data_IF_153777816271
#
_entry.id   IF_153777816271
#
_cell.length_a   1.000
_cell.length_b   1.000
_cell.length_c   1.000
_cell.angle_alpha   90.00
_cell.angle_beta   90.00
_cell.angle_gamma   90.00
#
_symmetry.space_group_name_H-M   'P 1'
#
loop_
_entity.id
_entity.type
_entity.pdbx_description
1 polymer ?
#
# COMPACT_ATOMS: atom_id res chain seq x y z
N UNK A 1 -0.67 59.44 -23.48
CA UNK A 1 0.14 59.65 -21.94
C UNK A 1 -1.31 58.85 -21.19
N UNK A 2 -1.94 58.13 -20.55
CA UNK A 2 -2.41 58.03 -19.41
C UNK A 2 -3.45 56.88 -19.39
N UNK A 3 -2.93 55.27 -19.67
CA UNK A 3 -3.12 54.13 -18.93
C UNK A 3 -4.05 54.13 -18.34
N UNK A 4 -5.05 53.65 -18.21
CA UNK A 4 -6.00 53.56 -17.00
C UNK A 4 -6.21 51.68 -16.61
N UNK A 5 -5.59 51.64 -15.24
CA UNK A 5 -5.20 50.02 -14.74
C UNK A 5 -6.04 49.25 -14.65
N UNK A 6 -6.24 48.26 -14.90
CA UNK A 6 -6.58 46.82 -14.96
C UNK A 6 -6.95 46.10 -12.85
N UNK A 7 -8.25 45.91 -12.70
CA UNK A 7 -8.49 45.76 -11.32
C UNK A 7 -7.71 44.58 -10.71
N UNK A 8 -7.40 44.38 -9.60
CA UNK A 8 -6.96 43.51 -9.19
C UNK A 8 -7.39 42.06 -8.22
N UNK A 9 -7.30 40.74 -8.88
CA UNK A 9 -7.48 39.74 -8.23
C UNK A 9 -7.69 39.88 -6.31
N UNK A 10 -8.86 39.15 -6.44
CA UNK A 10 -8.56 38.84 -4.56
C UNK A 10 -9.14 36.81 -4.55
N UNK A 11 -8.37 35.97 -4.92
CA UNK A 11 -8.69 34.64 -4.97
C UNK A 11 -8.64 34.67 -3.20
N UNK A 12 -9.78 34.31 -3.03
CA UNK A 12 -10.34 33.63 -1.28
C UNK A 12 -10.41 31.93 -1.55
N UNK A 13 -9.27 31.44 -1.42
CA UNK A 13 -9.05 30.24 -1.74
C UNK A 13 -8.01 29.22 -0.96
N UNK A 14 -7.79 29.68 0.29
CA UNK A 14 -7.05 29.31 1.11
C UNK A 14 -7.43 28.56 2.56
N UNK A 15 -8.08 26.77 2.75
CA UNK A 15 -7.48 26.59 4.04
C UNK A 15 -8.23 25.20 4.09
N UNK A 16 -8.12 24.78 2.65
CA UNK A 16 -8.22 23.07 3.21
C UNK A 16 -6.99 22.28 3.33
N UNK A 17 -5.52 22.80 2.99
CA UNK A 17 -4.53 21.59 2.39
C UNK A 17 -3.84 21.00 3.44
N UNK A 18 -3.56 21.83 5.53
CA UNK A 18 -2.32 21.43 5.98
C UNK A 18 -2.96 20.10 6.90
N UNK A 19 -4.00 19.00 6.35
CA UNK A 19 -4.54 17.72 6.89
C UNK A 19 -3.44 16.27 6.70
N UNK A 20 -2.96 17.10 4.96
CA UNK A 20 -2.62 15.30 4.59
C UNK A 20 -0.65 15.71 4.72
N UNK A 21 -0.95 17.07 5.11
CA UNK A 21 1.38 17.49 5.14
C UNK A 21 1.59 16.71 6.38
N UNK A 22 1.19 16.42 6.90
CA UNK A 22 1.22 14.86 8.41
C UNK A 22 1.54 13.24 7.90
N UNK A 23 1.20 12.87 6.68
CA UNK A 23 0.88 11.90 6.56
C UNK A 23 2.19 11.74 5.36
N UNK A 24 3.13 10.63 5.29
CA UNK A 24 4.03 10.73 4.48
C UNK A 24 2.99 9.96 3.04
N UNK A 25 3.27 10.73 2.10
CA UNK A 25 2.01 10.07 0.43
C UNK A 25 2.67 8.53 0.44
N UNK A 26 3.06 8.12 0.72
CA UNK A 26 3.98 6.64 0.71
C UNK A 26 2.38 5.85 1.53
N UNK A 27 2.34 6.22 2.71
CA UNK A 27 1.31 5.89 3.78
C UNK A 27 0.13 6.54 3.34
N UNK A 28 -0.46 6.97 2.49
CA UNK A 28 -1.71 7.88 2.11
C UNK A 28 -2.99 6.97 1.65
N UNK A 29 -4.08 6.68 2.15
CA UNK A 29 -5.24 5.87 1.89
C UNK A 29 -5.10 6.59 0.42
N UNK A 30 -5.10 7.19 -0.31
CA UNK A 30 -5.38 8.18 -1.45
C UNK A 30 -4.61 6.87 -2.32
N UNK A 31 -3.08 6.63 -2.40
CA UNK A 31 -2.44 6.30 -2.81
C UNK A 31 -2.66 4.80 -3.06
N UNK A 32 -3.01 4.03 -1.73
CA UNK A 32 -3.80 2.51 -1.69
C UNK A 32 -4.89 2.69 -3.07
N UNK A 33 -5.44 3.64 -2.75
CA UNK A 33 -6.71 3.23 -3.73
C UNK A 33 -6.70 3.67 -5.02
N UNK A 34 -5.60 4.26 -5.32
CA UNK A 34 -5.42 4.57 -7.00
C UNK A 34 -4.69 3.29 -7.14
N UNK A 35 -3.48 3.00 -6.31
CA UNK A 35 -2.41 1.79 -6.48
C UNK A 35 -3.78 0.70 -6.74
N UNK A 36 -4.06 0.24 -5.68
CA UNK A 36 -5.43 -1.07 -6.16
C UNK A 36 -6.42 -0.75 -7.23
N UNK A 37 -6.62 0.18 -7.56
CA UNK A 37 -7.67 0.72 -9.16
C UNK A 37 -6.91 0.24 -10.27
N UNK A 38 -5.50 0.73 -10.03
CA UNK A 38 -4.45 0.26 -11.78
C UNK A 38 -4.15 -1.06 -11.57
N UNK A 39 -4.16 -1.66 -10.28
CA UNK A 39 -3.75 -2.86 -10.21
C UNK A 39 -5.23 -3.80 -10.71
N UNK A 40 -6.20 -3.65 -10.05
CA UNK A 40 -7.29 -4.28 -10.70
C UNK A 40 -7.79 -4.04 -12.08
N UNK A 41 -7.28 -3.11 -12.39
CA UNK A 41 -7.71 -2.87 -14.21
C UNK A 41 -9.02 -2.27 -14.29
N UNK A 42 -9.62 -1.40 -13.02
CA UNK A 42 -10.43 -0.58 -13.54
C UNK A 42 -10.44 1.18 -14.17
N UNK A 43 -9.14 1.50 -13.79
CA UNK A 43 -8.63 2.57 -14.11
C UNK A 43 -7.67 2.12 -15.24
N UNK A 44 -7.62 2.28 -16.54
CA UNK A 44 -6.58 2.22 -17.23
C UNK A 44 -4.95 2.79 -17.37
N UNK A 45 -4.17 2.06 -17.36
CA UNK A 45 -2.83 2.44 -17.24
C UNK A 45 -2.68 3.62 -18.45
N UNK A 46 -3.11 3.59 -19.41
CA UNK A 46 -3.07 4.73 -20.29
C UNK A 46 -4.29 6.00 -20.34
N UNK A 47 -4.33 5.93 -18.90
CA UNK A 47 -5.30 7.02 -18.88
C UNK A 47 -5.51 8.20 -19.64
N UNK A 48 -4.10 9.09 -19.76
CA UNK A 48 -3.85 10.33 -20.50
C UNK A 48 -4.40 10.23 -21.28
N UNK A 49 -4.37 9.09 -22.28
CA UNK A 49 -4.88 9.16 -23.66
C UNK A 49 -6.54 9.10 -23.99
N UNK A 50 -6.84 7.78 -22.84
CA UNK A 50 -8.54 7.44 -23.04
C UNK A 50 -9.62 8.05 -23.03
N UNK A 51 -9.50 8.19 -20.84
CA UNK A 51 -10.70 8.95 -20.28
C UNK A 51 -9.84 9.86 -19.67
N UNK A 52 -8.95 10.44 -19.60
CA UNK A 52 -7.94 11.74 -18.96
C UNK A 52 -7.75 11.78 -17.10
N UNK A 53 -7.20 12.29 -16.69
CA UNK A 53 -6.77 12.29 -15.17
C UNK A 53 -8.22 12.96 -14.40
N UNK A 54 -9.09 13.62 -14.97
CA UNK A 54 -10.60 14.11 -14.06
C UNK A 54 -11.67 13.16 -14.19
N UNK A 55 -11.57 12.33 -15.52
CA UNK A 55 -12.22 11.16 -15.62
C UNK A 55 -11.96 9.68 -14.35
N UNK A 56 -10.72 9.57 -14.40
CA UNK A 56 -9.80 8.84 -13.43
C UNK A 56 -10.59 9.14 -11.96
N UNK A 57 -10.40 10.23 -11.57
CA UNK A 57 -10.63 11.35 -10.26
C UNK A 57 -12.39 11.04 -10.31
N UNK A 58 -13.10 10.74 -10.66
CA UNK A 58 -14.91 10.36 -10.87
C UNK A 58 -14.54 8.71 -10.35
N UNK A 59 -14.29 7.92 -11.09
CA UNK A 59 -14.18 6.67 -10.84
C UNK A 59 -13.71 6.36 -9.64
N UNK A 60 -12.35 6.73 -9.22
CA UNK A 60 -12.05 6.52 -7.60
C UNK A 60 -13.32 7.33 -6.45
N UNK A 61 -13.51 8.18 -6.80
CA UNK A 61 -14.59 9.42 -6.02
C UNK A 61 -15.84 8.17 -5.69
N UNK A 62 -16.20 7.40 -7.26
CA UNK A 62 -17.34 6.88 -7.29
C UNK A 62 -17.65 5.60 -6.52
N UNK A 63 -16.74 4.86 -7.47
CA UNK A 63 -16.28 3.41 -7.33
C UNK A 63 -15.82 3.02 -5.51
N UNK A 64 -14.58 3.50 -5.29
CA UNK A 64 -13.71 3.86 -4.20
C UNK A 64 -13.80 4.41 -2.80
N UNK A 65 -14.82 5.63 -3.12
CA UNK A 65 -15.23 6.08 -2.31
C UNK A 65 -13.74 7.26 -1.48
N UNK A 66 -12.84 7.77 -2.67
CA UNK A 66 -12.08 8.47 -2.31
C UNK A 66 -12.97 10.08 -2.01
N UNK A 67 -11.87 10.59 -0.93
CA UNK A 67 -11.76 11.55 -0.07
C UNK A 67 -10.94 12.48 -0.39
N UNK A 68 -10.72 13.11 -1.30
CA UNK A 68 -9.52 14.16 -1.83
C UNK A 68 -10.28 14.68 -2.69
N UNK A 69 -9.40 16.07 -3.19
CA UNK A 69 -9.87 17.43 -4.14
C UNK A 69 -9.21 17.00 -5.68
N UNK A 70 -9.52 17.23 -6.79
CA UNK A 70 -9.11 16.89 -7.69
C UNK A 70 -8.10 18.48 -7.52
N UNK A 71 -6.61 18.30 -7.58
CA UNK A 71 -5.52 19.00 -7.59
C UNK A 71 -4.11 18.40 -8.95
N UNK A 72 -3.54 19.89 -8.81
CA UNK A 72 -2.32 18.87 -9.62
C UNK A 72 -1.21 18.21 -8.66
N UNK A 73 -1.55 18.22 -7.79
CA UNK A 73 -0.82 17.13 -6.25
C UNK A 73 -1.39 15.56 -7.06
N UNK A 74 -2.64 15.57 -7.22
CA UNK A 74 -3.53 14.16 -7.85
C UNK A 74 -2.78 13.78 -8.79
N UNK A 75 -2.90 14.72 -9.84
CA UNK A 75 -2.72 14.00 -11.09
C UNK A 75 -0.73 14.12 -11.79
N UNK A 76 -0.22 14.65 -10.75
CA UNK A 76 1.08 13.89 -10.42
C UNK A 76 1.52 12.84 -9.79
N UNK A 77 1.03 12.54 -8.82
CA UNK A 77 0.66 11.34 -8.07
C UNK A 77 -0.01 10.20 -8.68
N UNK A 78 -1.11 10.60 -9.69
CA UNK A 78 -1.47 9.68 -10.45
C UNK A 78 -0.43 8.94 -11.70
N UNK A 79 -0.05 9.96 -12.21
CA UNK A 79 1.37 9.93 -13.52
C UNK A 79 2.33 9.02 -12.39
N UNK A 80 3.11 9.18 -11.25
CA UNK A 80 3.84 8.44 -10.50
C UNK A 80 3.37 7.37 -10.80
N UNK A 81 2.16 6.90 -10.11
CA UNK A 81 2.07 5.59 -9.79
C UNK A 81 1.63 4.35 -10.80
N UNK A 82 1.11 5.24 -12.35
CA UNK A 82 1.08 4.88 -13.56
C UNK A 82 2.59 4.27 -13.98
N UNK A 83 3.18 5.24 -13.58
CA UNK A 83 4.82 4.77 -14.14
C UNK A 83 4.98 3.93 -13.48
N UNK A 84 5.24 3.51 -12.22
CA UNK A 84 5.66 2.55 -11.33
C UNK A 84 4.99 1.71 -11.17
N UNK A 85 3.63 1.53 -11.64
CA UNK A 85 3.19 -0.27 -12.07
C UNK A 85 3.35 -0.26 -13.41
N UNK A 86 3.74 0.52 -14.75
CA UNK A 86 4.64 -0.49 -15.72
C UNK A 86 6.12 -0.58 -15.50
N UNK A 87 6.35 -0.02 -14.93
CA UNK A 87 7.90 -0.12 -14.38
C UNK A 87 8.19 -1.39 -13.55
N UNK A 88 7.04 -1.55 -12.58
CA UNK A 88 6.89 -3.29 -11.87
C UNK A 88 6.49 -4.17 -13.05
N UNK A 89 5.55 -3.85 -14.01
CA UNK A 89 5.20 -4.81 -15.13
C UNK A 89 6.42 -5.35 -16.01
N UNK A 90 7.06 -4.03 -16.60
CA UNK A 90 7.65 -4.70 -17.15
C UNK A 90 9.25 -5.63 -16.84
N UNK A 91 10.00 -5.06 -15.46
CA UNK A 91 10.68 -5.52 -14.57
C UNK A 91 9.90 -7.54 -14.93
N UNK A 92 9.24 -7.27 -14.10
CA UNK A 92 8.32 -8.79 -14.29
C UNK A 92 8.59 -9.77 -15.29
N UNK A 93 8.16 -8.88 -16.11
CA UNK A 93 8.64 -9.55 -17.59
C UNK A 93 9.78 -10.24 -17.66
N UNK A 94 10.91 -9.15 -17.79
CA UNK A 94 11.95 -9.33 -17.83
C UNK A 94 12.40 -10.39 -17.19
N UNK A 95 12.82 -10.56 -15.94
CA UNK A 95 12.74 -11.10 -14.86
C UNK A 95 12.30 -12.72 -15.25
N UNK A 96 11.17 -13.14 -15.69
CA UNK A 96 10.35 -13.64 -16.06
C UNK A 96 11.07 -14.70 -17.53
N UNK A 97 11.43 -13.79 -18.48
CA UNK A 97 12.27 -14.31 -19.64
C UNK A 97 13.27 -15.08 -19.59
N UNK A 98 14.27 -13.56 -18.62
CA UNK A 98 15.05 -14.31 -18.12
C UNK A 98 15.00 -15.66 -17.65
N UNK A 99 14.52 -15.69 -16.30
CA UNK A 99 14.03 -17.16 -15.41
C UNK A 99 13.94 -18.34 -16.86
N UNK A 100 13.26 -18.08 -17.72
CA UNK A 100 12.45 -18.83 -18.28
C UNK A 100 13.70 -19.45 -19.39
N UNK A 101 14.36 -18.31 -19.99
CA UNK A 101 15.53 -18.84 -21.08
C UNK A 101 16.68 -19.46 -19.65
N UNK A 102 17.13 -19.02 -18.35
CA UNK A 102 18.23 -19.69 -17.80
C UNK A 102 16.98 -21.08 -17.63
N UNK A 103 16.36 -21.33 -17.33
CA UNK A 103 15.81 -22.75 -17.46
C UNK A 103 15.96 -23.67 -18.87
N UNK A 104 15.49 -22.88 -19.92
CA UNK A 104 15.88 -23.28 -20.86
C UNK A 104 17.11 -24.14 -21.46
N UNK A 105 18.00 -22.87 -21.26
CA UNK A 105 19.87 -23.47 -21.34
C UNK A 105 20.03 -24.38 -20.14
N UNK A 106 19.76 -24.46 -18.96
CA UNK A 106 19.85 -25.25 -17.73
C UNK A 106 19.07 -26.46 -17.42
N UNK A 107 18.81 -27.19 -18.26
CA UNK A 107 18.01 -28.57 -17.67
C UNK A 107 18.40 -28.96 -16.94
N UNK A 108 17.70 -29.23 -15.96
CA UNK A 108 17.80 -30.10 -14.32
C UNK A 108 18.18 -31.44 -14.00
N UNK A 109 19.39 -31.47 -13.68
CA UNK A 109 19.96 -33.01 -14.31
C UNK A 109 19.54 -33.72 -12.95
N UNK A 110 18.22 -35.18 -13.10
CA UNK A 110 18.31 -36.03 -12.49
C UNK A 110 18.91 -36.68 -11.12
N UNK A 111 20.68 -36.74 -11.70
CA UNK A 111 21.03 -36.98 -10.75
C UNK A 111 21.88 -36.02 -10.07
N UNK A 112 22.84 -35.89 -8.87
CA UNK A 112 23.61 -34.81 -8.49
C UNK A 112 25.18 -34.96 -9.29
N UNK A 113 25.91 -34.56 -8.80
CA UNK A 113 27.57 -34.40 -9.31
C UNK A 113 28.11 -35.88 -8.12
N UNK A 114 27.53 -36.41 -7.45
CA UNK A 114 27.55 -37.90 -7.00
C UNK A 114 27.20 -38.86 -7.10
N UNK A 115 26.43 -38.68 -8.44
CA UNK A 115 25.59 -39.89 -8.97
C UNK A 115 24.22 -40.34 -8.09
N UNK A 116 23.71 -39.62 -7.27
CA UNK A 116 22.70 -39.75 -6.65
C UNK A 116 21.37 -39.04 -6.74
N UNK A 117 20.34 -39.66 -6.80
CA UNK A 117 18.90 -39.09 -7.30
C UNK A 117 19.16 -37.58 -6.45
N UNK A 118 18.46 -36.77 -7.23
CA UNK A 118 18.11 -35.43 -6.89
C UNK A 118 17.05 -35.74 -6.52
N UNK A 119 16.82 -34.93 -4.69
CA UNK A 119 15.93 -34.84 -4.17
C UNK A 119 14.39 -34.28 -4.82
N UNK A 120 15.21 -32.54 -5.05
CA UNK A 120 14.54 -31.88 -5.69
C UNK A 120 13.61 -32.31 -7.07
N UNK A 121 12.23 -32.13 -7.10
CA UNK A 121 11.57 -32.46 -8.09
C UNK A 121 11.26 -34.10 -8.19
N UNK A 122 11.44 -34.66 -7.17
CA UNK A 122 11.17 -36.31 -6.96
C UNK A 122 9.64 -36.13 -6.91
N UNK A 123 9.26 -37.46 -6.83
CA UNK A 123 7.93 -37.35 -6.39
C UNK A 123 8.05 -38.20 -5.02
N UNK A 124 9.43 -38.80 -3.85
CA UNK A 124 9.58 -38.43 -2.62
C UNK A 124 9.57 -37.07 -2.13
N UNK A 125 9.72 -36.20 -2.58
CA UNK A 125 9.50 -34.84 -1.97
C UNK A 125 8.04 -34.28 -2.05
N UNK A 126 7.51 -34.73 -3.55
CA UNK A 126 6.23 -34.07 -3.75
C UNK A 126 4.85 -34.91 -2.67
N UNK A 127 5.57 -36.12 -2.32
CA UNK A 127 4.42 -37.03 -1.50
C UNK A 127 5.23 -36.68 0.25
N UNK A 128 6.20 -36.74 0.48
CA UNK A 128 6.37 -36.18 2.05
C UNK A 128 6.14 -34.54 1.75
N UNK A 129 5.95 -33.78 1.00
CA UNK A 129 5.59 -32.79 1.64
C UNK A 129 3.79 -32.55 1.77
N UNK A 130 3.32 -33.58 0.91
CA UNK A 130 1.77 -33.80 1.34
C UNK A 130 1.31 -34.94 2.79
N UNK A 131 2.53 -35.49 2.94
CA UNK A 131 2.19 -36.26 4.47
C UNK A 131 2.50 -35.53 5.26
N UNK A 132 3.48 -34.46 5.04
CA UNK A 132 3.44 -33.28 5.89
C UNK A 132 2.34 -32.40 6.12
N UNK A 133 1.70 -31.93 5.20
CA UNK A 133 0.74 -31.00 5.17
C UNK A 133 -0.60 -31.93 6.09
N UNK A 134 -0.66 -32.91 5.76
CA UNK A 134 -1.60 -34.10 6.42
C UNK A 134 -1.39 -34.10 7.98
N UNK A 135 0.02 -34.03 8.71
CA UNK A 135 0.06 -34.33 9.59
C UNK A 135 0.38 -36.25 9.89
N UNK A 136 0.64 -36.70 8.55
CA UNK A 136 1.35 -38.11 8.61
C UNK A 136 2.46 -38.18 9.53
N UNK A 137 3.31 -37.69 9.03
CA UNK A 137 4.71 -37.20 10.09
C UNK A 137 4.48 -37.35 11.48
N UNK A 138 3.77 -37.00 12.18
CA UNK A 138 3.60 -36.88 13.65
C UNK A 138 2.99 -38.14 14.25
N UNK A 139 2.19 -38.94 13.62
CA UNK A 139 1.18 -40.37 13.89
C UNK A 139 2.59 -41.59 13.77
N UNK A 140 3.62 -41.35 13.16
CA UNK A 140 4.69 -42.30 13.50
C UNK A 140 5.63 -41.96 14.54
N UNK A 141 5.57 -42.95 15.46
CA UNK A 141 6.47 -42.69 16.81
C UNK A 141 8.39 -42.28 16.26
N UNK A 142 8.55 -42.62 14.89
CA UNK A 142 10.22 -42.61 14.83
C UNK A 142 10.06 -42.64 13.16
N UNK A 143 11.19 -41.55 12.91
CA UNK A 143 11.16 -41.52 11.14
C UNK A 143 11.34 -42.52 10.48
N UNK A 144 11.92 -43.29 11.12
CA UNK A 144 12.28 -44.42 10.27
C UNK A 144 10.80 -44.86 9.77
N UNK A 145 9.96 -45.32 10.80
CA UNK A 145 8.60 -46.21 9.87
C UNK A 145 7.92 -45.61 8.94
N UNK A 146 7.86 -43.72 9.19
CA UNK A 146 7.54 -42.73 8.10
C UNK A 146 8.03 -42.86 6.88
N UNK A 147 9.81 -43.13 6.49
CA UNK A 147 10.09 -43.49 5.62
C UNK A 147 10.03 -44.75 5.04
N UNK A 148 9.62 -46.14 5.87
CA UNK A 148 9.32 -46.77 5.29
C UNK A 148 8.04 -47.31 4.70
N UNK A 149 7.09 -46.07 5.02
CA UNK A 149 5.59 -45.92 4.66
C UNK A 149 5.47 -46.13 3.12
N UNK A 150 6.45 -45.67 2.15
CA UNK A 150 6.64 -46.11 1.09
C UNK A 150 7.46 -46.10 0.31
N UNK A 151 7.48 -46.91 -0.83
CA UNK A 151 8.76 -47.50 -1.98
C UNK A 151 9.62 -46.26 -2.32
N UNK A 152 8.97 -44.99 -2.32
CA UNK A 152 9.39 -43.88 -2.86
C UNK A 152 10.29 -43.06 -2.42
N UNK A 153 10.10 -43.09 -0.89
CA UNK A 153 10.93 -42.75 0.05
C UNK A 153 12.54 -43.15 0.38
N UNK A 154 12.44 -44.43 -0.32
CA UNK A 154 13.73 -45.66 -0.21
C UNK A 154 14.44 -45.61 -1.25
N UNK A 155 14.04 -44.88 -2.04
CA UNK A 155 14.89 -44.23 -3.01
C UNK A 155 16.02 -43.01 -2.67
N UNK A 156 16.03 -42.69 -1.67
CA UNK A 156 16.65 -41.74 -0.82
C UNK A 156 17.57 -42.77 0.45
N UNK A 157 18.32 -42.18 1.00
CA UNK A 157 19.44 -42.71 2.07
C UNK A 157 18.66 -42.27 3.06
N UNK A 158 18.15 -43.11 3.95
CA UNK A 158 17.02 -42.14 5.73
C UNK A 158 18.01 -41.06 5.87
N UNK A 159 18.72 -40.73 6.05
CA UNK A 159 19.71 -39.77 6.45
C UNK A 159 19.29 -38.58 5.71
N UNK A 160 19.13 -38.55 4.28
CA UNK A 160 18.55 -37.54 3.25
C UNK A 160 17.48 -37.15 3.88
N UNK A 161 16.33 -38.05 3.77
CA UNK A 161 15.16 -38.17 3.86
C UNK A 161 15.25 -37.30 5.59
N UNK A 162 15.53 -37.96 6.53
CA UNK A 162 15.43 -37.32 7.65
C UNK A 162 15.93 -35.73 7.69
N UNK A 163 16.95 -35.34 6.72
CA UNK A 163 17.25 -33.88 6.87
C UNK A 163 16.00 -32.75 6.04
N UNK A 164 15.33 -33.66 5.04
CA UNK A 164 14.37 -32.66 4.29
C UNK A 164 13.33 -33.06 5.35
N UNK A 165 12.33 -33.84 6.18
CA UNK A 165 11.65 -33.40 6.89
C UNK A 165 11.94 -32.53 8.09
N UNK A 166 13.17 -32.23 9.06
CA UNK A 166 13.75 -31.23 9.27
C UNK A 166 13.72 -29.80 8.62
N UNK A 167 14.22 -30.00 7.43
CA UNK A 167 13.83 -28.51 6.54
C UNK A 167 12.58 -27.77 6.74
N UNK A 168 11.64 -28.88 6.47
CA UNK A 168 10.96 -28.57 5.94
C UNK A 168 9.73 -28.33 7.76
N UNK A 169 10.29 -28.18 8.40
CA UNK A 169 9.43 -28.44 9.84
C UNK A 169 10.16 -26.52 10.20
N UNK A 170 11.43 -26.86 9.61
CA UNK A 170 11.55 -25.34 10.05
C UNK A 170 11.58 -24.09 9.25
N UNK A 171 10.77 -24.33 7.51
CA UNK A 171 10.05 -23.87 7.00
C UNK A 171 8.96 -23.37 7.46
N UNK A 172 8.25 -24.12 7.67
CA UNK A 172 6.49 -24.28 8.93
C UNK A 172 7.04 -23.44 9.97
N UNK A 173 8.21 -23.47 10.67
CA UNK A 173 8.53 -22.55 11.40
C UNK A 173 8.46 -21.23 10.80
N UNK A 174 9.35 -21.11 9.94
CA UNK A 174 9.97 -19.77 9.65
C UNK A 174 9.01 -19.05 9.01
N UNK A 175 7.31 -19.71 8.13
CA UNK A 175 6.49 -19.27 7.78
C UNK A 175 5.28 -18.71 8.92
N UNK A 176 5.11 -19.54 10.33
CA UNK A 176 4.50 -19.30 11.30
C UNK A 176 5.31 -17.66 11.98
N UNK A 177 6.49 -17.56 11.92
CA UNK A 177 7.30 -16.69 12.47
C UNK A 177 6.76 -15.57 11.20
N UNK A 178 6.85 -15.31 10.15
CA UNK A 178 6.59 -14.50 9.07
C UNK A 178 5.42 -13.65 9.50
N UNK A 179 4.46 -15.18 9.37
CA UNK A 179 2.89 -14.45 9.39
C UNK A 179 2.67 -13.43 11.36
N UNK A 180 3.49 -14.02 11.99
CA UNK A 180 3.44 -13.03 13.34
C UNK A 180 4.24 -11.78 13.03
N UNK A 181 5.30 -11.94 12.32
CA UNK A 181 5.62 -10.49 11.90
C UNK A 181 4.54 -9.69 11.20
N UNK A 182 4.49 -10.00 10.13
CA UNK A 182 3.41 -9.04 9.10
C UNK A 182 2.08 -8.86 10.50
N UNK A 183 1.46 -9.44 11.28
CA UNK A 183 0.35 -9.12 11.99
C UNK A 183 1.02 -7.75 13.13
N UNK A 184 2.40 -8.49 13.39
CA UNK A 184 2.96 -6.77 14.47
C UNK A 184 3.19 -5.70 13.54
N UNK A 185 3.43 -5.96 12.42
CA UNK A 185 3.30 -5.04 11.43
C UNK A 185 2.24 -4.06 11.06
N UNK A 186 0.92 -5.03 10.87
CA UNK A 186 0.03 -4.69 10.74
C UNK A 186 -0.45 -3.77 11.95
N UNK A 187 -0.32 -4.36 12.84
CA UNK A 187 -0.83 -3.59 14.23
C UNK A 187 -0.28 -2.88 14.53
N UNK A 188 1.49 -2.49 14.13
CA UNK A 188 1.94 -1.00 14.09
C UNK A 188 1.96 0.29 13.25
N UNK A 189 1.39 -0.53 12.48
CA UNK A 189 0.88 0.55 11.13
C UNK A 189 -0.46 0.96 11.45
N UNK A 190 -1.49 0.21 12.02
CA UNK A 190 -3.00 0.51 12.20
C UNK A 190 -2.48 1.81 13.70
N UNK A 191 -1.95 1.31 14.40
CA UNK A 191 -1.83 2.35 15.15
C UNK A 191 -0.81 3.39 15.16
N UNK A 192 0.19 3.25 14.27
CA UNK A 192 0.82 4.58 13.92
C UNK A 192 -0.41 5.24 12.84
N UNK A 193 -1.38 5.10 11.94
CA UNK A 193 -2.77 5.88 11.39
C UNK A 193 -3.38 5.98 12.06
N UNK A 194 -3.84 5.40 13.33
CA UNK A 194 -4.86 5.80 14.60
C UNK A 194 -4.45 7.24 15.26
N UNK A 195 -2.80 7.60 15.57
CA UNK A 195 -2.62 8.50 15.82
C UNK A 195 -2.01 9.96 15.22
N UNK A 196 -1.67 9.35 13.82
CA UNK A 196 -1.99 10.45 12.98
C UNK A 196 -3.55 11.18 13.07
N UNK A 197 -4.42 10.23 12.73
CA UNK A 197 -5.93 10.56 12.40
C UNK A 197 -5.98 11.56 13.95
N UNK A 198 -5.71 11.19 15.16
CA UNK A 198 -6.12 11.59 16.03
C UNK A 198 -5.67 13.58 16.48
N UNK A 199 -4.01 13.23 15.87
CA UNK A 199 -3.07 14.13 15.55
C UNK A 199 -4.11 15.54 14.36
N UNK A 200 -4.68 14.69 14.00
CA UNK A 200 -5.40 15.79 12.64
C UNK A 200 -6.43 16.13 13.09
N UNK A 201 -7.16 15.18 13.99
CA UNK A 201 -8.30 16.08 14.33
C UNK A 201 -8.09 17.09 15.51
N UNK A 202 -6.96 17.11 16.34
CA UNK A 202 -6.69 17.60 17.47
C UNK A 202 -6.35 19.18 16.82
N UNK A 203 -5.30 19.24 15.81
CA UNK A 203 -5.03 20.24 14.76
C UNK A 203 -6.58 21.08 14.11
N UNK A 204 -7.42 20.38 13.63
CA UNK A 204 -8.66 20.85 13.18
C UNK A 204 -9.25 21.29 13.96
N UNK A 205 -9.64 21.39 15.03
CA UNK A 205 -9.95 21.45 16.24
C UNK A 205 -9.58 22.76 16.87
N UNK A 206 -8.42 23.14 16.83
CA UNK A 206 -7.44 24.16 17.20
C UNK A 206 -7.59 25.83 15.92
N UNK A 207 -7.51 25.05 14.79
CA UNK A 207 -7.37 25.96 13.83
C UNK A 207 -9.41 26.66 13.55
N UNK A 208 -10.23 25.95 13.55
CA UNK A 208 -11.43 26.18 14.41
C UNK A 208 -11.54 27.07 14.98
N UNK A 209 -11.16 26.66 16.47
CA UNK A 209 -11.07 27.87 17.82
C UNK A 209 -10.56 29.16 17.04
N UNK A 210 -9.24 28.90 16.57
CA UNK A 210 -8.34 30.16 15.61
C UNK A 210 -9.43 31.11 15.34
N UNK A 211 -10.52 30.07 14.16
CA UNK A 211 -11.13 30.35 13.35
C UNK A 211 -12.50 31.94 14.24
N UNK A 212 -13.02 30.86 15.27
CA UNK A 212 -13.77 31.93 16.00
C UNK A 212 -13.70 32.60 16.53
N UNK A 213 -12.81 32.70 17.35
CA UNK A 213 -12.29 34.05 17.78
C UNK A 213 -11.77 35.33 17.38
N UNK A 214 -11.72 34.83 15.53
CA UNK A 214 -11.28 36.11 14.68
C UNK A 214 -12.55 36.28 14.32
N UNK A 215 -13.31 35.88 14.11
CA UNK A 215 -15.12 36.47 13.25
C UNK A 215 -15.57 36.96 14.94
N UNK A 216 -15.35 36.69 15.97
CA UNK A 216 -15.78 37.21 17.12
C UNK A 216 -15.33 39.00 17.44
N UNK A 217 -13.67 38.70 17.24
CA UNK A 217 -12.80 39.77 16.84
C UNK A 217 -13.95 40.83 16.35
N UNK A 218 -13.87 40.65 14.82
CA UNK A 218 -14.22 41.06 13.73
C UNK A 218 -15.72 41.86 13.64
N UNK A 219 -16.74 41.14 14.38
CA UNK A 219 -18.06 41.23 14.74
C UNK A 219 -17.75 42.29 15.92
N UNK A 220 -16.70 42.38 17.07
CA UNK A 220 -16.44 43.33 18.12
C UNK A 220 -16.47 44.72 17.51
N UNK A 221 -15.32 44.84 16.62
CA UNK A 221 -14.46 45.49 15.90
C UNK A 221 -15.73 46.80 15.03
N UNK A 222 -16.40 45.70 14.42
CA UNK A 222 -17.83 46.12 13.37
C UNK A 222 -19.03 47.41 14.17
N UNK A 223 -19.56 46.22 15.75
CA UNK A 223 -19.84 46.83 16.54
C UNK A 223 -19.69 48.43 16.89
N UNK A 224 -18.37 48.49 17.50
CA UNK A 224 -17.77 49.70 18.13
C UNK A 224 -17.93 51.21 16.69
N UNK A 225 -17.87 50.22 15.34
CA UNK A 225 -17.68 51.33 14.46
C UNK A 225 -18.67 51.82 13.95
N UNK A 226 -19.98 50.93 14.37
CA UNK A 226 -21.58 51.23 14.03
C UNK A 226 -22.12 52.22 14.92
N UNK A 227 -21.56 52.06 16.38
CA UNK A 227 -22.12 52.99 17.01
C UNK A 227 -21.51 54.56 17.52
N UNK A 228 -20.27 54.38 17.01
CA UNK A 228 -19.30 55.57 16.30
C UNK A 228 -20.13 56.30 15.15
N UNK A 229 -20.63 55.84 14.32
CA UNK A 229 -20.64 56.71 13.21
C UNK A 229 -22.45 57.10 13.44
N UNK A 230 -23.25 56.50 14.56
CA UNK A 230 -24.47 56.76 14.74
C UNK A 230 -24.39 57.75 16.18
N UNK A 231 -23.42 57.98 16.66
CA UNK A 231 -23.30 58.86 17.43
C UNK A 231 -22.89 60.60 16.84
N UNK A 232 -22.36 60.34 16.15
CA UNK A 232 -21.64 61.65 15.37
C UNK A 232 -22.18 62.05 14.55
N UNK A 233 -23.70 61.24 13.83
CA UNK A 233 -24.76 61.79 13.04
C UNK A 233 -25.86 62.49 14.03
N UNK A 234 -26.05 61.93 15.43
CA UNK A 234 -27.05 62.85 16.23
C UNK A 234 -26.50 63.89 16.87
N UNK A 235 -25.58 64.27 17.00
CA UNK A 235 -24.36 65.52 17.01
C UNK A 235 -24.37 66.46 16.11
N UNK A 236 -25.13 66.53 14.80
CA UNK A 236 -25.00 67.36 13.49
C UNK A 236 -26.13 68.12 13.16
N UNK A 237 -27.44 67.72 14.41
CA UNK A 237 -28.80 68.12 14.08
C UNK A 237 -28.74 69.40 15.05
#
# INVERSE_FOLDING_TARGET
MAEPEEPEEQDAGENKVDAERFLDWKYSEIRQIMLKALEDGDVPVEYGTTIGPFAVYEILCQDFGLQCEYTDTFTRHLRELTTYVVDCSDRSKNDEDAYNNFLANHPRSEFDSMGRPRWEGSEAERLMKADMADGTHKTFSAPKLFYESRDEYQQFSLTVFRGHIDQEIRLQNYFSFLKDKEEKLAKSTAKARETAQKKLEAFKKKEAEKKKKEAEKKKKEAAKEATKKKRTSTRRR
#
